data_IF_511439083304
#
_entry.id   IF_511439083304
#
_cell.length_a   1.000
_cell.length_b   1.000
_cell.length_c   1.000
_cell.angle_alpha   90.00
_cell.angle_beta   90.00
_cell.angle_gamma   90.00
#
_symmetry.space_group_name_H-M   'P 1'
#
loop_
_entity.id
_entity.type
_entity.pdbx_description
1 polymer ?
#
# COMPACT_ATOMS: atom_id res chain seq x y z
N UNK A 1 -14.29 2.04 -3.67
CA UNK A 1 -13.50 0.82 -2.98
C UNK A 1 -14.34 -0.19 -3.52
N UNK A 2 -14.99 -0.71 -3.06
CA UNK A 2 -15.78 -1.81 -2.46
C UNK A 2 -16.55 -2.32 -4.20
N UNK A 3 -16.96 -1.87 -5.07
CA UNK A 3 -16.71 -1.58 -6.66
C UNK A 3 -15.87 -2.37 -7.55
N UNK A 4 -14.72 -2.04 -6.77
CA UNK A 4 -13.23 -2.67 -7.48
C UNK A 4 -12.96 -3.66 -6.82
N UNK A 5 -13.25 -4.52 -5.90
CA UNK A 5 -13.52 -6.11 -5.34
C UNK A 5 -13.11 -6.90 -6.30
N UNK A 6 -13.71 -7.16 -7.36
CA UNK A 6 -12.95 -8.13 -8.32
C UNK A 6 -11.90 -8.01 -9.05
N UNK A 7 -11.57 -6.74 -9.28
CA UNK A 7 -10.44 -6.08 -9.80
C UNK A 7 -9.48 -6.34 -8.84
N UNK A 8 -9.54 -5.91 -7.78
CA UNK A 8 -8.38 -6.03 -6.51
C UNK A 8 -8.07 -7.78 -6.74
N UNK A 9 -8.68 -8.30 -6.68
CA UNK A 9 -8.26 -9.90 -6.88
C UNK A 9 -7.56 -10.32 -8.07
N UNK A 10 -8.20 -9.42 -9.18
CA UNK A 10 -6.89 -9.68 -10.33
C UNK A 10 -5.92 -8.84 -10.25
N UNK A 11 -5.90 -7.92 -10.07
CA UNK A 11 -4.55 -7.32 -10.48
C UNK A 11 -3.56 -7.85 -8.90
N UNK A 12 -4.45 -8.29 -7.96
CA UNK A 12 -2.96 -8.96 -6.81
C UNK A 12 -3.00 -10.26 -7.38
N UNK A 13 -3.30 -10.78 -8.03
CA UNK A 13 -3.50 -12.35 -8.72
C UNK A 13 -2.49 -12.50 -9.53
N UNK A 14 -2.66 -11.20 -10.62
CA UNK A 14 -1.75 -11.26 -11.45
C UNK A 14 -0.01 -11.01 -11.38
N UNK A 15 0.18 -10.59 -9.98
CA UNK A 15 1.36 -9.78 -8.83
C UNK A 15 1.40 -8.16 -9.82
N UNK A 16 0.61 -7.37 -10.23
CA UNK A 16 0.45 -5.80 -11.42
C UNK A 16 0.95 -5.10 -9.86
N UNK A 17 2.23 -4.05 -9.99
CA UNK A 17 2.20 -3.21 -9.17
C UNK A 17 0.96 -2.14 -9.54
N UNK A 18 0.66 -1.48 -8.35
CA UNK A 18 -0.73 -0.34 -8.26
C UNK A 18 -0.56 -0.05 -6.87
N UNK A 19 -1.03 1.55 -7.04
CA UNK A 19 -1.40 2.00 -5.68
C UNK A 19 -2.87 2.89 -5.81
N UNK A 20 -3.59 2.40 -4.42
CA UNK A 20 -4.79 3.12 -4.25
C UNK A 20 -5.03 3.77 -3.05
N UNK A 21 -4.83 5.42 -3.32
CA UNK A 21 -4.81 6.32 -2.04
C UNK A 21 -6.51 6.51 -1.83
N UNK A 22 -6.58 5.65 -0.66
CA UNK A 22 -8.04 5.84 0.00
C UNK A 22 -8.34 6.39 0.96
N UNK A 23 -9.13 7.64 0.97
CA UNK A 23 -10.07 8.06 2.03
C UNK A 23 -10.75 7.32 2.72
N UNK A 24 -10.35 6.63 3.90
CA UNK A 24 -10.68 5.38 4.12
C UNK A 24 -12.06 5.81 5.21
N UNK A 25 -13.18 5.38 5.15
CA UNK A 25 -14.60 5.81 5.99
C UNK A 25 -15.79 4.55 6.13
N UNK A 26 -16.57 4.70 6.85
CA UNK A 26 -17.63 3.87 7.05
C UNK A 26 -18.48 3.24 6.21
N UNK A 27 -18.96 2.36 5.77
CA UNK A 27 -19.64 1.76 4.81
C UNK A 27 -21.25 2.51 5.25
N UNK A 28 -21.91 2.66 4.17
CA UNK A 28 -23.45 3.07 3.94
C UNK A 28 -23.68 2.15 4.48
N UNK A 29 -25.19 1.81 5.47
CA UNK A 29 -26.09 0.83 5.92
C UNK A 29 -27.48 2.15 6.04
N UNK A 30 -27.86 2.45 6.93
CA UNK A 30 -29.21 2.87 7.42
C UNK A 30 -28.68 4.52 6.92
N UNK A 31 -27.69 4.95 6.87
CA UNK A 31 -27.55 6.19 6.35
C UNK A 31 -25.88 6.53 6.24
N UNK A 32 -25.39 7.47 5.68
CA UNK A 32 -23.88 7.68 5.25
C UNK A 32 -23.42 8.46 6.47
N UNK A 33 -22.19 8.14 6.99
CA UNK A 33 -20.86 8.52 7.60
C UNK A 33 -20.32 9.26 7.10
N UNK A 34 -19.47 10.58 6.80
CA UNK A 34 -18.47 10.70 5.99
C UNK A 34 -17.29 11.20 7.00
N UNK A 35 -17.14 10.59 8.42
CA UNK A 35 -16.07 10.55 9.68
C UNK A 35 -15.41 9.45 9.07
N UNK A 36 -13.99 9.53 9.49
CA UNK A 36 -12.90 8.77 9.69
C UNK A 36 -13.02 7.51 9.86
N UNK A 37 -13.19 6.17 9.44
CA UNK A 37 -13.04 5.12 9.62
C UNK A 37 -12.78 4.36 8.71
N UNK A 38 -12.18 2.88 8.96
CA UNK A 38 -11.63 2.09 8.40
C UNK A 38 -11.96 0.61 7.66
N UNK A 39 -13.65 0.98 7.89
CA UNK A 39 -14.32 -0.24 7.45
C UNK A 39 -14.39 -0.48 5.96
N UNK A 40 -14.37 -0.17 5.41
CA UNK A 40 -14.19 -0.22 3.65
C UNK A 40 -13.16 -0.41 3.26
N UNK A 41 -12.27 0.03 3.83
CA UNK A 41 -10.62 -1.04 3.68
C UNK A 41 -10.04 -2.07 4.08
N UNK A 42 -10.88 -2.58 5.41
CA UNK A 42 -10.86 -3.72 6.15
C UNK A 42 -11.46 -4.67 5.31
N UNK A 43 -12.83 -3.90 4.47
CA UNK A 43 -13.34 -5.03 3.86
C UNK A 43 -12.76 -5.68 2.57
N UNK A 44 -11.73 -5.21 2.16
CA UNK A 44 -10.88 -5.34 1.03
C UNK A 44 -9.85 -5.72 1.39
N UNK A 45 -9.10 -6.35 2.70
CA UNK A 45 -8.03 -6.96 3.23
C UNK A 45 -7.43 -8.36 2.45
N UNK A 46 -8.51 -8.52 2.48
CA UNK A 46 -8.81 -9.84 1.64
C UNK A 46 -8.11 -10.09 0.42
N UNK A 47 -8.04 -8.98 -0.42
CA UNK A 47 -7.91 -9.03 -1.92
C UNK A 47 -6.71 -9.41 -2.63
N UNK A 48 -5.60 -9.30 -1.47
CA UNK A 48 -4.09 -9.46 -1.53
C UNK A 48 -3.23 -8.03 -1.69
N UNK A 49 -3.75 -7.15 -1.74
CA UNK A 49 -3.28 -5.26 -1.70
C UNK A 49 -2.46 -5.84 -0.21
N UNK A 50 -1.52 -5.06 -0.53
CA UNK A 50 -0.64 -4.48 0.67
C UNK A 50 -1.30 -3.34 1.36
N UNK A 51 -1.12 -3.09 2.71
CA UNK A 51 -2.17 -1.76 3.02
C UNK A 51 -1.25 -0.92 4.20
N UNK A 52 -0.85 0.29 3.96
CA UNK A 52 0.07 1.05 4.27
C UNK A 52 -0.91 2.52 4.79
N UNK A 53 -1.28 2.44 6.60
CA UNK A 53 -1.75 3.12 7.04
C UNK A 53 -0.99 4.65 7.15
N UNK A 54 -1.35 5.73 6.97
CA UNK A 54 -0.77 7.29 7.51
C UNK A 54 -1.89 7.59 8.23
N UNK A 55 -1.51 8.53 9.45
CA UNK A 55 -1.90 9.44 10.15
C UNK A 55 -2.01 11.34 9.94
N UNK A 56 -1.03 11.71 9.19
CA UNK A 56 -0.99 13.12 8.96
C UNK A 56 -1.17 13.54 7.33
N UNK A 57 -1.08 14.66 7.12
CA UNK A 57 -1.44 15.13 5.56
C UNK A 57 0.46 15.46 5.07
N UNK A 58 1.35 15.10 6.02
CA UNK A 58 2.79 14.44 5.70
C UNK A 58 2.88 13.54 5.61
N UNK A 59 2.43 12.31 6.38
CA UNK A 59 2.87 11.03 6.29
C UNK A 59 2.00 10.18 4.79
N UNK A 60 1.13 11.17 4.45
CA UNK A 60 0.35 10.76 3.44
C UNK A 60 1.54 11.14 2.16
N UNK A 61 1.91 12.54 2.03
CA UNK A 61 2.53 12.68 1.40
C UNK A 61 3.97 11.95 0.85
N UNK A 62 4.60 11.97 2.06
CA UNK A 62 5.99 11.10 2.22
C UNK A 62 6.08 9.12 2.03
N UNK A 63 4.42 8.81 2.46
CA UNK A 63 4.50 7.09 2.30
C UNK A 63 3.55 6.93 0.86
N UNK A 64 2.93 8.23 0.09
CA UNK A 64 2.31 7.77 -1.24
C UNK A 64 3.92 7.44 -1.73
N UNK A 65 5.01 7.81 -1.66
CA UNK A 65 6.48 7.59 -2.34
C UNK A 65 6.34 6.59 -2.22
N UNK A 66 7.03 5.99 -0.84
CA UNK A 66 6.71 4.50 -0.40
C UNK A 66 6.28 3.14 -0.82
N UNK A 67 4.92 3.56 -1.22
CA UNK A 67 4.11 2.94 -1.14
C UNK A 67 4.21 2.36 -3.31
N UNK A 68 4.01 3.69 -3.98
CA UNK A 68 4.54 3.01 -5.20
C UNK A 68 5.63 2.45 -5.21
N UNK A 69 6.92 2.88 -4.95
CA UNK A 69 8.31 2.57 -5.35
C UNK A 69 8.15 0.96 -5.05
N UNK A 70 7.87 0.38 -3.80
CA UNK A 70 7.70 -0.75 -3.09
C UNK A 70 6.45 -1.48 -4.09
N UNK A 71 5.32 -1.21 -4.00
CA UNK A 71 4.30 -1.50 -5.24
C UNK A 71 5.36 -2.15 -6.71
N UNK A 72 6.08 -1.71 -7.07
CA UNK A 72 7.00 -2.01 -8.52
C UNK A 72 7.60 -2.81 -8.10
N UNK A 73 8.43 -3.08 -7.23
CA UNK A 73 9.67 -3.83 -6.85
C UNK A 73 9.55 -5.11 -6.23
N UNK A 74 8.34 -4.76 -5.04
CA UNK A 74 7.30 -6.18 -5.02
C UNK A 74 7.14 -6.86 -5.58
N UNK A 75 6.22 -6.29 -6.80
CA UNK A 75 4.63 -6.53 -7.64
C UNK A 75 3.80 -7.02 -6.92
N UNK A 76 3.18 -6.30 -5.61
CA UNK A 76 2.53 -6.41 -4.89
C UNK A 76 1.45 -4.76 -5.02
N UNK A 77 0.21 -4.72 -5.07
CA UNK A 77 -0.51 -4.00 -5.31
C UNK A 77 -0.45 -3.08 -3.62
N UNK A 78 -0.63 -1.57 -3.89
CA UNK A 78 -0.70 -1.28 -2.56
C UNK A 78 -1.99 -0.70 -2.12
N UNK A 79 -2.85 -0.76 -0.81
CA UNK A 79 -3.55 0.52 -0.15
C UNK A 79 -3.50 1.45 0.18
N UNK A 80 -2.97 2.29 0.06
CA UNK A 80 -2.49 3.24 0.83
C UNK A 80 -3.28 4.28 1.30
N UNK A 81 -4.04 3.81 2.48
CA UNK A 81 -4.81 4.90 2.81
C UNK A 81 -4.97 5.75 4.53
N UNK A 82 -5.62 6.56 4.40
CA UNK A 82 -5.28 7.83 5.81
C UNK A 82 -7.29 7.76 5.72
N UNK A 83 -7.08 8.81 7.06
CA UNK A 83 -8.64 9.22 7.13
C UNK A 83 -9.38 9.75 6.64
N UNK A 84 -10.52 9.48 6.31
CA UNK A 84 -11.46 10.41 5.12
C UNK A 84 -12.33 11.44 6.31
N UNK A 85 -12.38 12.35 6.04
CA UNK A 85 -12.66 14.00 6.58
C UNK A 85 -11.68 14.23 7.56
N UNK A 86 -11.00 13.57 8.48
CA UNK A 86 -10.29 14.05 9.47
C UNK A 86 -8.97 14.65 8.77
N UNK A 87 -8.26 13.73 8.16
CA UNK A 87 -7.13 13.81 7.55
C UNK A 87 -6.99 14.31 6.05
N UNK A 88 -8.51 13.79 5.21
CA UNK A 88 -8.58 13.98 3.48
C UNK A 88 -9.03 15.29 3.53
N UNK A 89 -9.42 16.10 4.65
CA UNK A 89 -10.00 17.67 4.04
C UNK A 89 -9.42 18.53 5.05
N UNK A 90 -8.14 18.01 6.05
CA UNK A 90 -7.41 19.18 6.71
C UNK A 90 -6.29 20.18 5.80
N UNK A 91 -6.40 21.39 6.41
CA UNK A 91 -5.58 22.19 5.79
C UNK A 91 -4.33 22.35 6.20
N UNK A 92 -3.24 21.52 6.01
CA UNK A 92 -1.71 21.59 7.07
C UNK A 92 -0.94 22.72 5.39
N UNK A 93 0.57 22.93 5.77
CA UNK A 93 1.42 23.25 5.61
C UNK A 93 2.61 22.22 5.87
N UNK A 94 2.69 21.11 4.46
CA UNK A 94 3.84 20.22 4.33
C UNK A 94 4.96 20.89 3.78
N UNK A 95 6.10 20.14 4.04
CA UNK A 95 7.24 19.95 3.20
C UNK A 95 7.20 18.60 1.84
N UNK A 96 7.62 19.15 0.75
CA UNK A 96 7.53 18.19 -0.54
C UNK A 96 8.96 17.60 -0.43
N UNK A 97 8.75 16.82 -0.87
CA UNK A 97 10.32 16.18 -1.28
C UNK A 97 10.65 16.07 -2.66
N UNK A 98 11.62 16.49 -3.00
CA UNK A 98 12.09 17.13 -4.43
C UNK A 98 12.17 16.29 -5.17
N UNK A 99 11.58 16.56 -6.31
CA UNK A 99 11.63 15.19 -7.50
C UNK A 99 12.83 14.41 -8.13
N UNK A 100 14.40 15.02 -7.89
CA UNK A 100 15.15 14.36 -7.99
C UNK A 100 15.39 13.47 -7.20
N UNK A 101 15.08 13.73 -5.68
CA UNK A 101 15.14 12.71 -4.50
C UNK A 101 14.09 11.51 -4.64
N UNK A 102 13.11 11.89 -4.98
CA UNK A 102 12.17 11.26 -5.55
C UNK A 102 12.44 9.83 -6.79
N UNK A 103 12.64 10.70 -7.61
CA UNK A 103 13.02 9.86 -8.67
C UNK A 103 15.09 8.71 -8.21
N UNK A 104 15.53 9.42 -7.55
CA UNK A 104 16.90 8.50 -6.92
C UNK A 104 16.11 7.30 -6.29
N UNK A 105 15.41 7.29 -5.63
CA UNK A 105 14.76 6.00 -4.71
C UNK A 105 14.58 4.95 -6.10
N UNK A 106 13.74 5.74 -7.01
CA UNK A 106 12.82 4.98 -8.14
C UNK A 106 13.52 3.60 -8.71
N UNK A 107 13.21 2.37 -8.38
CA UNK A 107 14.14 1.10 -9.26
C UNK A 107 13.31 1.20 -10.58
N UNK A 108 14.91 1.39 -11.90
CA UNK A 108 14.49 1.46 -13.23
C UNK A 108 14.16 0.23 -13.88
N UNK A 109 15.31 -0.55 -13.12
CA UNK A 109 15.29 -2.27 -13.23
C UNK A 109 13.81 -3.18 -13.21
N UNK A 110 13.13 -2.59 -11.63
CA UNK A 110 11.72 -2.79 -11.38
C UNK A 110 10.93 -2.32 -13.09
N UNK A 111 10.83 -1.52 -13.15
CA UNK A 111 10.05 -0.52 -14.33
C UNK A 111 10.39 -1.22 -15.35
N UNK A 112 11.45 -1.04 -16.02
CA UNK A 112 11.68 -1.99 -17.32
C UNK A 112 11.46 -3.68 -17.18
N UNK A 113 11.54 -4.48 -16.16
CA UNK A 113 11.02 -5.88 -16.36
C UNK A 113 9.25 -5.55 -15.96
N UNK A 114 8.80 -4.81 -15.49
CA UNK A 114 7.53 -4.99 -15.08
C UNK A 114 6.92 -4.34 -16.87
N UNK A 115 7.61 -3.45 -17.38
CA UNK A 115 7.35 -2.92 -18.86
C UNK A 115 7.24 -4.64 -20.15
N UNK A 116 8.66 -5.21 -19.48
CA UNK A 116 8.75 -6.20 -20.63
C UNK A 116 7.91 -7.38 -20.41
N UNK A 117 7.28 -7.18 -19.14
CA UNK A 117 6.08 -8.48 -18.86
C UNK A 117 4.67 -8.07 -19.31
N UNK A 118 4.30 -6.65 -20.02
CA UNK A 118 3.21 -6.10 -20.46
C UNK A 118 2.65 -7.26 -21.98
N UNK A 119 1.30 -6.86 -21.82
CA UNK A 119 0.71 -7.50 -23.24
C UNK A 119 1.73 -6.87 -24.30
N UNK A 120 2.29 -7.92 -25.20
CA UNK A 120 2.68 -7.61 -26.23
C UNK A 120 2.72 -8.02 -27.77
N UNK A 121 1.92 -8.08 -29.09
CA UNK A 121 1.97 -8.79 -30.31
C UNK A 121 3.29 -9.63 -30.46
N UNK A 122 4.56 -8.53 -30.43
CA UNK A 122 6.01 -8.90 -30.92
C UNK A 122 6.38 -10.26 -29.76
N UNK A 123 5.69 -10.23 -28.67
CA UNK A 123 5.89 -11.03 -27.76
C UNK A 123 4.43 -12.00 -27.10
N UNK A 124 4.02 -12.60 -27.56
CA UNK A 124 2.39 -12.86 -27.09
C UNK A 124 2.59 -14.05 -25.72
N UNK A 125 1.97 -13.35 -25.12
CA UNK A 125 1.72 -14.29 -23.84
C UNK A 125 -0.04 -14.48 -23.40
N UNK A 126 -0.38 -15.43 -22.79
CA UNK A 126 -1.67 -15.60 -22.15
C UNK A 126 -1.63 -15.39 -20.57
N UNK A 127 -2.71 -14.44 -20.16
CA UNK A 127 -2.75 -13.93 -19.05
C UNK A 127 -4.71 -14.49 -18.46
N UNK A 128 -4.81 -14.74 -17.22
CA UNK A 128 -5.94 -14.64 -16.84
C UNK A 128 -6.39 -15.92 -17.37
N UNK A 129 -6.24 -17.01 -17.95
CA UNK A 129 -6.22 -18.47 -18.27
C UNK A 129 -7.20 -19.02 -16.63
N UNK A 130 -8.64 -19.89 -17.04
CA UNK A 130 -9.07 -20.62 -16.44
C UNK A 130 -7.64 -22.01 -15.73
N UNK A 131 -7.62 -22.20 -14.54
CA UNK A 131 -6.87 -23.47 -14.04
C UNK A 131 -7.61 -24.35 -13.51
N UNK A 132 -7.07 -25.43 -13.03
CA UNK A 132 -7.90 -26.38 -12.76
C UNK A 132 -7.15 -26.64 -10.93
N UNK A 133 -7.85 -27.25 -10.43
CA UNK A 133 -7.63 -26.96 -8.90
C UNK A 133 -5.76 -27.53 -8.76
N UNK A 134 -5.63 -28.26 -9.20
CA UNK A 134 -4.24 -28.73 -9.25
C UNK A 134 -3.48 -28.08 -9.58
N UNK A 135 -3.46 -27.31 -10.86
CA UNK A 135 -2.54 -26.25 -11.74
C UNK A 135 -2.59 -24.65 -10.60
N UNK A 136 -3.99 -24.41 -10.17
CA UNK A 136 -4.29 -22.96 -9.41
C UNK A 136 -3.77 -23.12 -7.93
N UNK A 137 -3.71 -24.55 -7.42
CA UNK A 137 -2.95 -24.53 -5.93
C UNK A 137 -1.41 -24.05 -6.36
N UNK A 138 -0.86 -24.43 -6.87
CA UNK A 138 0.67 -24.43 -7.04
C UNK A 138 0.78 -22.92 -7.82
N UNK A 139 0.45 -22.34 -8.34
CA UNK A 139 0.25 -21.09 -8.78
C UNK A 139 -0.07 -20.05 -7.80
N UNK A 140 -0.76 -20.29 -6.71
CA UNK A 140 -1.58 -19.56 -5.48
C UNK A 140 -0.18 -19.58 -4.66
N UNK A 141 0.49 -20.53 -4.64
CA UNK A 141 1.44 -21.00 -3.41
C UNK A 141 2.86 -20.14 -3.95
N UNK A 142 3.39 -20.63 -5.63
CA UNK A 142 3.92 -19.37 -5.99
C UNK A 142 3.97 -18.06 -5.64
N UNK A 143 3.00 -17.58 -5.14
CA UNK A 143 3.11 -16.13 -5.28
C UNK A 143 3.34 -15.55 -3.62
N UNK A 144 3.95 -16.71 -2.73
CA UNK A 144 4.01 -16.12 -1.34
C UNK A 144 5.42 -15.50 -1.41
N UNK A 145 6.21 -15.67 -2.22
CA UNK A 145 7.74 -15.30 -1.89
C UNK A 145 7.90 -14.07 -2.47
N UNK A 146 6.86 -13.38 -3.35
CA UNK A 146 6.43 -12.25 -3.15
C UNK A 146 5.99 -10.94 -2.28
N UNK A 147 5.03 -12.03 -1.54
CA UNK A 147 4.12 -11.38 -0.41
C UNK A 147 5.46 -11.22 1.01
N UNK A 148 6.00 -12.24 1.31
CA UNK A 148 6.84 -12.81 2.30
C UNK A 148 8.02 -11.57 2.30
N UNK A 149 8.14 -10.83 0.78
CA UNK A 149 9.42 -9.60 0.79
C UNK A 149 9.20 -8.86 0.98
N UNK A 150 7.98 -8.04 1.11
CA UNK A 150 6.98 -6.63 1.39
C UNK A 150 7.49 -5.69 2.25
N UNK A 151 7.56 -6.67 4.11
CA UNK A 151 7.82 -6.22 5.41
C UNK A 151 8.66 -5.28 4.71
N UNK A 152 9.88 -6.33 4.59
CA UNK A 152 11.44 -5.62 4.65
C UNK A 152 11.39 -4.30 3.43
N UNK A 153 10.72 -4.55 1.99
CA UNK A 153 11.35 -3.59 0.87
C UNK A 153 10.32 -2.21 1.95
N UNK A 154 9.23 -1.92 2.86
CA UNK A 154 8.52 -1.41 3.19
C UNK A 154 9.73 -0.97 4.26
N UNK A 155 10.86 -1.66 5.09
CA UNK A 155 10.99 -0.97 5.92
C UNK A 155 12.39 -0.10 5.04
N UNK A 156 12.90 -0.70 4.03
CA UNK A 156 13.99 0.05 3.44
C UNK A 156 13.88 1.29 3.31
N UNK A 157 12.41 1.10 2.31
CA UNK A 157 12.11 2.33 1.47
C UNK A 157 11.37 3.23 2.47
N UNK A 158 10.80 3.09 3.94
CA UNK A 158 10.74 4.28 5.24
C UNK A 158 12.45 4.61 5.40
N UNK A 159 12.93 3.97 5.69
CA UNK A 159 14.22 4.25 5.80
C UNK A 159 14.91 5.29 5.11
N UNK A 160 14.98 4.96 3.33
CA UNK A 160 15.38 5.78 2.81
C UNK A 160 14.88 7.42 2.50
N UNK A 161 13.43 7.38 2.68
CA UNK A 161 12.70 8.67 2.42
C UNK A 161 12.80 9.06 4.33
N UNK A 162 13.03 8.58 5.35
CA UNK A 162 13.89 8.91 6.08
C UNK A 162 14.78 9.61 6.14
N UNK A 163 15.90 9.03 5.51
CA UNK A 163 17.05 9.71 5.59
C UNK A 163 17.31 11.02 4.42
N UNK A 164 15.83 10.88 3.31
CA UNK A 164 15.94 12.44 2.30
C UNK A 164 15.15 13.41 3.45
N UNK A 165 14.19 13.49 4.14
CA UNK A 165 13.17 14.45 4.48
C UNK A 165 13.92 14.91 6.03
N UNK A 166 14.40 14.28 6.88
CA UNK A 166 15.07 13.98 7.88
C UNK A 166 13.33 13.75 9.06
N UNK A 167 12.61 13.09 8.69
CA UNK A 167 11.15 12.46 9.13
C UNK A 167 11.35 11.08 9.63
N UNK A 168 11.46 10.73 10.78
CA UNK A 168 11.60 8.96 10.74
C UNK A 168 10.31 8.15 10.55
N UNK A 169 10.84 7.45 10.11
CA UNK A 169 9.11 6.45 9.16
C UNK A 169 10.04 5.12 9.42
N UNK A 170 8.89 4.39 10.21
CA UNK A 170 8.88 2.60 10.19
C UNK A 170 7.84 1.95 10.02
N UNK A 171 7.49 0.61 10.04
CA UNK A 171 6.36 -0.02 9.75
C UNK A 171 5.35 -0.08 11.16
N UNK A 172 6.41 0.09 12.31
CA UNK A 172 5.53 0.61 13.58
C UNK A 172 6.63 1.14 14.33
N UNK A 173 5.46 1.90 15.30
CA UNK A 173 6.60 2.82 16.28
C UNK A 173 5.59 2.54 16.97
N UNK A 174 6.76 2.82 18.25
CA UNK A 174 6.10 2.08 19.63
C UNK A 174 6.84 3.65 20.75
N UNK A 175 5.83 3.76 21.31
CA UNK A 175 5.56 5.05 22.77
C UNK A 175 5.10 4.46 23.97
N UNK A 176 6.44 4.75 24.77
CA UNK A 176 5.49 3.90 25.82
C UNK A 176 7.09 2.78 27.14
N UNK A 177 6.12 2.67 28.31
CA UNK A 177 7.35 1.64 28.71
C UNK A 177 7.63 0.45 28.10
N UNK A 178 8.79 -0.12 27.66
CA UNK A 178 9.58 -0.82 27.24
C UNK A 178 9.08 -2.81 27.87
N UNK A 179 8.75 -2.45 29.38
CA UNK A 179 8.11 -3.08 30.10
C UNK A 179 6.45 -3.11 30.31
N UNK A 180 6.25 -2.47 29.21
CA UNK A 180 4.47 -2.39 29.24
C UNK A 180 3.80 -3.70 29.09
N UNK A 181 2.39 -4.55 30.48
CA UNK A 181 2.03 -5.56 30.17
C UNK A 181 0.99 -5.40 29.11
N UNK A 182 0.30 -4.12 29.04
CA UNK A 182 -0.16 -3.80 27.91
C UNK A 182 -0.36 -3.01 27.08
N UNK A 183 -0.76 -3.05 25.47
CA UNK A 183 -0.36 -2.72 24.25
C UNK A 183 -1.18 -2.02 23.91
N UNK A 184 -1.58 -0.74 23.27
CA UNK A 184 -2.35 0.00 22.72
C UNK A 184 -1.94 -0.47 21.14
N UNK A 185 -2.59 -1.32 20.43
CA UNK A 185 -2.19 -1.01 18.92
C UNK A 185 -3.24 0.01 17.95
N UNK A 186 -2.66 0.82 17.20
CA UNK A 186 -3.79 2.39 16.46
C UNK A 186 -2.74 2.21 15.40
N UNK A 187 -3.69 3.08 14.69
CA UNK A 187 -3.49 3.37 13.02
C UNK A 187 -4.20 4.36 12.79
N UNK A 188 -4.01 5.48 11.49
CA UNK A 188 -4.53 6.61 11.17
C UNK A 188 -4.29 7.74 11.92
N UNK A 189 -5.39 8.57 11.80
CA UNK A 189 -5.15 10.13 12.34
C UNK A 189 -5.43 10.04 14.10
N UNK A 190 -5.41 8.95 15.05
CA UNK A 190 -5.82 8.45 16.76
C UNK A 190 -4.62 8.35 17.31
N UNK A 191 -3.18 8.64 16.21
CA UNK A 191 -2.26 8.84 16.43
C UNK A 191 -1.38 9.83 16.49
N UNK A 192 -2.08 10.88 16.55
CA UNK A 192 -1.91 12.16 16.45
C UNK A 192 -2.36 12.66 18.02
N UNK A 193 -2.76 12.32 18.42
CA UNK A 193 -3.66 12.71 19.90
C UNK A 193 -2.59 12.33 20.51
#
# INVERSE_FOLDING_TARGET
LLLMVPNMYKIAGELLPGVFHVSARALAAQSLSIFGDHQDVMAVRQTGFAMLATSSVQEVMDLAGVAHIVALKARIPFVHFFDGFRTSHEIQKIELIDEASLSAMFDREALREFRMRSLNPERPVTRGTAQNPDIYFQTREASNKFYNAVPDMVAEAMEKISAITGREYKPFTYYGDPEAENIIIAMGSITET
#
